data_IF_078922224431
#
_entry.id   IF_078922224431
#
_cell.length_a   1.000
_cell.length_b   1.000
_cell.length_c   1.000
_cell.angle_alpha   90.00
_cell.angle_beta   90.00
_cell.angle_gamma   90.00
#
_symmetry.space_group_name_H-M   'P 1'
#
loop_
_entity.id
_entity.type
_entity.pdbx_description
1 polymer ?
#
# COMPACT_ATOMS: atom_id res chain seq x y z
N UNK A 1 -12.48 26.04 29.00
CA UNK A 1 -11.75 25.25 28.17
C UNK A 1 -12.03 24.09 27.19
N UNK A 2 -12.89 23.65 26.68
CA UNK A 2 -13.27 22.50 25.55
C UNK A 2 -11.90 22.04 24.58
N UNK A 3 -11.03 21.48 24.58
CA UNK A 3 -9.81 21.00 24.74
C UNK A 3 -9.97 20.35 23.23
N UNK A 4 -9.99 21.05 22.23
CA UNK A 4 -9.67 20.71 20.48
C UNK A 4 -8.77 19.71 20.70
N UNK A 5 -8.72 18.14 21.19
CA UNK A 5 -8.21 17.20 20.88
C UNK A 5 -8.00 17.19 19.57
N UNK A 6 -6.76 17.82 18.77
CA UNK A 6 -6.96 17.45 17.29
C UNK A 6 -6.95 16.17 17.04
N UNK A 7 -8.43 15.49 16.21
CA UNK A 7 -7.96 14.48 15.51
C UNK A 7 -6.61 14.71 14.73
N UNK A 8 -5.38 14.70 15.04
CA UNK A 8 -4.19 14.33 13.84
C UNK A 8 -4.67 12.49 13.57
N UNK A 9 -4.81 12.58 12.10
CA UNK A 9 -4.65 11.33 11.73
C UNK A 9 -3.39 10.59 12.28
N UNK A 10 -3.49 9.51 13.09
CA UNK A 10 -2.87 8.66 13.53
C UNK A 10 -1.95 7.65 12.53
N UNK A 11 -0.60 7.84 12.61
CA UNK A 11 0.25 7.33 11.65
C UNK A 11 0.07 5.48 11.56
N UNK A 12 -0.71 5.05 11.16
CA UNK A 12 -1.06 3.88 11.28
C UNK A 12 -0.23 2.50 10.69
N UNK A 13 -0.12 1.37 10.70
CA UNK A 13 0.68 0.45 9.97
C UNK A 13 -1.01 -0.07 8.42
N UNK A 14 -0.58 0.15 7.34
CA UNK A 14 -1.24 -0.56 6.54
C UNK A 14 -0.44 -1.43 5.47
N UNK A 15 -1.34 -3.11 5.31
CA UNK A 15 -0.33 -3.51 4.58
C UNK A 15 -1.21 -3.30 2.89
N UNK A 16 -0.09 -3.21 2.07
CA UNK A 16 -0.97 -2.86 0.80
C UNK A 16 -0.63 -4.09 0.08
N UNK A 17 -1.30 -4.41 -0.65
CA UNK A 17 -0.76 -5.54 -2.11
C UNK A 17 -1.20 -5.46 -3.36
N UNK A 18 -0.13 -5.23 -4.56
CA UNK A 18 -0.93 -5.03 -5.41
C UNK A 18 0.05 -5.59 -7.08
N UNK A 19 -0.42 -5.28 -7.86
CA UNK A 19 0.43 -6.37 -9.13
C UNK A 19 0.93 -4.54 -9.73
N UNK A 20 2.01 -5.05 -10.39
CA UNK A 20 2.78 -4.08 -11.28
C UNK A 20 3.17 -4.62 -12.19
N UNK A 21 2.82 -3.42 -13.09
CA UNK A 21 3.11 -4.10 -14.67
C UNK A 21 3.93 -3.00 -15.26
N UNK A 22 5.08 -3.94 -16.16
CA UNK A 22 6.28 -3.43 -17.08
C UNK A 22 5.79 -3.30 -18.20
N UNK A 23 6.52 -1.91 -18.92
CA UNK A 23 6.18 -2.13 -20.51
C UNK A 23 6.92 -2.95 -21.60
N UNK A 24 7.90 -3.56 -20.91
CA UNK A 24 8.59 -4.49 -21.91
C UNK A 24 8.89 -6.30 -21.23
N UNK A 25 7.88 -6.04 -20.30
CA UNK A 25 7.81 -7.37 -19.35
C UNK A 25 6.75 -8.30 -20.21
N UNK A 26 6.97 -9.44 -20.91
CA UNK A 26 5.92 -10.15 -21.26
C UNK A 26 5.39 -11.05 -19.52
N UNK A 27 4.17 -10.31 -19.54
CA UNK A 27 3.61 -11.68 -18.30
C UNK A 27 2.75 -12.68 -18.57
N UNK A 28 3.27 -14.02 -18.49
CA UNK A 28 2.16 -15.15 -18.51
C UNK A 28 0.94 -14.78 -18.12
N UNK A 29 0.11 -15.22 -18.98
CA UNK A 29 -1.28 -15.29 -18.39
C UNK A 29 -2.04 -13.93 -18.32
N UNK A 30 -1.66 -13.11 -18.28
CA UNK A 30 -1.29 -11.43 -18.06
C UNK A 30 -1.28 -11.20 -16.64
N UNK A 31 -1.03 -11.77 -15.82
CA UNK A 31 -0.69 -11.18 -14.12
C UNK A 31 0.86 -10.42 -14.13
N UNK A 32 0.20 -9.61 -13.50
CA UNK A 32 1.83 -8.58 -13.50
C UNK A 32 2.51 -8.94 -12.25
N UNK A 33 3.55 -8.59 -11.76
CA UNK A 33 4.44 -9.24 -10.51
C UNK A 33 3.66 -8.75 -9.18
N UNK A 34 3.63 -9.58 -8.52
CA UNK A 34 2.42 -9.36 -7.13
C UNK A 34 3.50 -8.98 -6.68
N UNK A 35 3.37 -7.46 -5.57
CA UNK A 35 4.22 -7.31 -4.63
C UNK A 35 2.94 -6.49 -3.41
N UNK A 36 3.40 -7.02 -2.20
CA UNK A 36 2.96 -6.16 -1.04
C UNK A 36 4.14 -5.58 0.23
N UNK A 37 3.69 -4.78 0.69
CA UNK A 37 4.56 -4.01 1.61
C UNK A 37 3.35 -3.26 3.01
N UNK A 38 4.39 -3.33 3.88
CA UNK A 38 3.97 -3.23 4.98
C UNK A 38 4.36 -1.12 4.95
N UNK A 39 3.65 -0.25 4.99
CA UNK A 39 3.48 1.24 4.96
C UNK A 39 3.25 2.00 5.91
N UNK A 40 3.70 3.05 6.65
CA UNK A 40 3.20 3.71 7.54
C UNK A 40 2.48 5.38 7.04
N UNK A 41 0.88 5.09 7.12
CA UNK A 41 0.05 6.35 6.72
C UNK A 41 -0.61 6.30 7.15
N UNK A 42 -1.54 7.98 7.07
CA UNK A 42 -2.65 8.18 7.95
C UNK A 42 -4.36 7.93 7.65
N UNK A 43 -4.20 7.36 6.25
CA UNK A 43 -4.94 6.81 5.90
C UNK A 43 -5.13 5.40 4.62
N UNK A 44 -5.84 5.34 4.41
CA UNK A 44 -6.17 3.84 2.71
C UNK A 44 -5.44 4.66 1.68
N UNK A 45 -5.63 5.79 1.28
CA UNK A 45 -5.49 6.69 0.35
C UNK A 45 -3.94 6.53 0.21
N UNK A 46 -3.61 7.20 1.52
CA UNK A 46 -1.68 7.46 1.63
C UNK A 46 -1.34 6.39 1.78
N UNK A 47 -1.74 5.64 2.23
CA UNK A 47 -1.14 4.31 1.82
C UNK A 47 -0.66 3.31 0.73
N UNK A 48 -1.87 3.81 -0.04
CA UNK A 48 -1.73 3.41 -2.04
C UNK A 48 -0.72 4.59 -2.32
N UNK A 49 -1.15 5.69 -1.94
CA UNK A 49 -0.01 6.94 -2.33
C UNK A 49 1.47 6.31 -2.22
N UNK A 50 1.75 5.71 -1.17
CA UNK A 50 2.88 5.61 -0.51
C UNK A 50 3.48 4.58 -1.28
N UNK A 51 2.92 3.48 -1.34
CA UNK A 51 2.86 2.29 -1.63
C UNK A 51 3.43 2.27 -3.44
N UNK A 52 2.40 3.10 -4.36
CA UNK A 52 2.77 3.79 -5.78
C UNK A 52 4.10 4.37 -5.45
N UNK A 53 4.44 5.07 -4.69
CA UNK A 53 5.74 5.78 -4.63
C UNK A 53 6.80 5.08 -4.79
N UNK A 54 6.77 3.58 -4.19
CA UNK A 54 7.90 3.46 -3.44
C UNK A 54 8.15 2.41 -4.94
N UNK A 55 6.90 1.61 -5.42
CA UNK A 55 7.32 1.28 -6.74
C UNK A 55 8.04 1.79 -7.32
N UNK A 56 7.23 3.03 -7.98
CA UNK A 56 8.21 4.02 -8.87
C UNK A 56 9.47 4.27 -8.47
N UNK A 57 10.20 4.34 -7.28
CA UNK A 57 11.30 4.50 -7.31
C UNK A 57 11.93 3.10 -7.38
N UNK A 58 11.63 2.40 -6.99
CA UNK A 58 12.36 1.04 -7.10
C UNK A 58 12.75 0.49 -8.86
N UNK A 59 11.36 0.70 -9.50
CA UNK A 59 11.16 1.09 -11.10
C UNK A 59 12.44 2.10 -11.32
N UNK A 60 12.28 2.93 -11.18
CA UNK A 60 13.80 4.06 -11.64
C UNK A 60 15.13 3.35 -11.12
N UNK A 61 15.35 2.89 -9.81
CA UNK A 61 16.10 2.07 -9.53
C UNK A 61 16.97 0.97 -10.51
N UNK A 62 15.66 -0.12 -11.12
CA UNK A 62 15.97 -0.84 -11.39
C UNK A 62 15.79 -0.55 -13.34
N UNK A 63 15.92 0.67 -13.64
CA UNK A 63 15.83 1.09 -15.12
C UNK A 63 14.78 1.07 -15.87
N UNK A 64 13.57 0.25 -14.69
CA UNK A 64 12.24 -0.40 -15.52
C UNK A 64 11.51 0.76 -15.37
N UNK A 65 10.53 0.76 -16.88
CA UNK A 65 9.26 1.57 -16.96
C UNK A 65 8.03 1.20 -16.31
N UNK A 66 7.65 1.33 -15.80
CA UNK A 66 6.37 1.31 -15.13
C UNK A 66 4.74 1.61 -16.43
N UNK A 67 4.14 0.89 -16.88
CA UNK A 67 2.84 0.81 -17.24
C UNK A 67 1.46 1.12 -16.55
N UNK A 68 1.54 0.07 -15.39
CA UNK A 68 0.13 0.71 -14.83
C UNK A 68 0.47 -0.50 -13.19
N UNK A 69 -0.13 0.20 -12.37
CA UNK A 69 -0.05 -0.59 -10.77
C UNK A 69 -1.69 -0.96 -10.65
N UNK A 70 -1.85 -1.87 -10.22
CA UNK A 70 -3.30 -2.40 -9.46
C UNK A 70 -3.24 -2.80 -7.94
N UNK A 71 -4.09 -1.94 -7.51
CA UNK A 71 -4.54 -2.31 -5.78
C UNK A 71 -4.71 -3.37 -5.86
N UNK A 72 -5.08 -4.73 -5.00
CA UNK A 72 -5.89 -5.66 -4.62
C UNK A 72 -6.32 -5.53 -3.56
N UNK A 73 -5.67 -4.70 -2.49
CA UNK A 73 -6.18 -4.65 -1.53
C UNK A 73 -4.98 -3.73 -0.39
N UNK A 74 -6.15 -2.89 0.29
CA UNK A 74 -5.38 -2.14 1.20
C UNK A 74 -6.09 -2.63 2.65
N UNK A 75 -5.26 -2.70 3.64
CA UNK A 75 -5.36 -3.13 5.37
C UNK A 75 -4.96 -2.66 6.20
N UNK A 76 -5.83 -2.07 7.22
CA UNK A 76 -5.08 -1.14 8.47
C UNK A 76 -5.37 -1.94 9.21
N UNK A 77 -3.78 -2.25 10.27
CA UNK A 77 -3.44 -3.61 10.62
C UNK A 77 -3.91 -3.07 12.07
N UNK A 78 -4.01 -1.57 12.75
CA UNK A 78 -4.39 -1.49 13.77
C UNK A 78 -6.09 -1.70 13.98
N UNK A 79 -6.62 -0.98 13.06
CA UNK A 79 -8.17 -1.90 12.66
C UNK A 79 -8.27 -3.02 12.56
N UNK A 80 -7.30 -4.37 12.02
CA UNK A 80 -7.51 -5.36 12.01
C UNK A 80 -7.09 -6.15 13.56
N UNK A 81 -6.35 -5.34 13.68
CA UNK A 81 -5.84 -6.10 14.86
C UNK A 81 -7.32 -6.07 16.33
N UNK A 82 -7.73 -4.78 16.46
CA UNK A 82 -8.90 -4.44 17.31
C UNK A 82 -9.67 -5.03 17.12
N UNK A 83 -10.45 -5.40 15.60
CA UNK A 83 -11.67 -6.28 15.48
C UNK A 83 -11.66 -7.92 15.33
N UNK A 84 -9.94 -8.08 14.83
CA UNK A 84 -9.93 -9.56 15.13
C UNK A 84 -9.16 -10.32 15.95
N UNK A 85 -8.31 -9.45 16.67
CA UNK A 85 -7.55 -10.14 17.70
C UNK A 85 -8.07 -10.57 18.97
N UNK A 86 -9.04 -10.74 19.10
CA UNK A 86 -9.82 -11.33 20.33
C UNK A 86 -10.35 -12.70 19.77
N UNK A 87 -9.62 -13.78 18.90
CA UNK A 87 -9.79 -15.47 18.46
C UNK A 87 -8.43 -15.50 19.36
N UNK A 88 -8.31 -15.99 20.67
CA UNK A 88 -7.65 -17.05 21.01
C UNK A 88 -8.34 -17.83 22.03
#
# INVERSE_FOLDING_TARGET
>A
MLGQIKNQPENHQFDVCGRVYYTDVCYDNGKGELVAETVNATSHDDAESVFRSNLLEHARKFDLVVDRIEITFTLDLAYAKSHYGAVN
#
